data_IF_950115509215
#
_entry.id   IF_950115509215
#
_cell.length_a   1.000
_cell.length_b   1.000
_cell.length_c   1.000
_cell.angle_alpha   90.00
_cell.angle_beta   90.00
_cell.angle_gamma   90.00
#
_symmetry.space_group_name_H-M   'P 1'
#
loop_
_entity.id
_entity.type
_entity.pdbx_description
1 polymer ?
#
# COMPACT_ATOMS: atom_id res chain seq x y z
N UNK A 1 7.99 -17.49 -15.25
CA UNK A 1 7.73 -15.87 -14.56
C UNK A 1 7.69 -16.38 -13.35
N UNK A 2 8.38 -15.35 -12.43
CA UNK A 2 8.05 -15.14 -10.88
C UNK A 2 7.27 -14.61 -10.85
N UNK A 3 6.47 -14.42 -9.70
CA UNK A 3 5.10 -13.30 -8.92
C UNK A 3 5.52 -13.69 -7.46
N UNK A 4 5.19 -12.55 -7.22
CA UNK A 4 4.55 -11.75 -5.84
C UNK A 4 3.24 -10.90 -5.69
N UNK A 5 1.91 -11.79 -5.55
CA UNK A 5 1.15 -11.58 -5.06
C UNK A 5 1.13 -11.28 -3.65
N UNK A 6 -0.54 -10.59 -3.27
CA UNK A 6 -0.83 -10.13 -1.74
C UNK A 6 -2.28 -11.06 -1.63
N UNK A 7 -1.75 -11.19 0.05
CA UNK A 7 -3.20 -11.47 0.09
C UNK A 7 -4.25 -10.57 -0.11
N UNK A 8 -4.50 -9.43 -0.55
CA UNK A 8 -5.96 -8.72 -1.29
C UNK A 8 -6.36 -9.54 -1.96
N UNK A 9 -5.38 -10.73 -2.78
CA UNK A 9 -6.29 -11.33 -3.75
C UNK A 9 -7.65 -11.99 -3.65
N UNK A 10 -7.86 -12.24 -2.07
CA UNK A 10 -8.88 -12.73 -1.62
C UNK A 10 -10.41 -11.96 -1.51
N UNK A 11 -9.76 -11.13 -2.18
CA UNK A 11 -11.04 -9.70 -2.49
C UNK A 11 -11.03 -8.89 -3.79
N UNK A 12 -10.12 -9.99 -4.81
CA UNK A 12 -9.91 -8.90 -6.25
C UNK A 12 -8.92 -7.56 -6.46
N UNK A 13 -8.14 -7.52 -5.37
CA UNK A 13 -7.62 -6.09 -5.03
C UNK A 13 -6.56 -6.41 -4.58
N UNK A 14 -5.50 -8.01 -5.20
CA UNK A 14 -4.28 -7.82 -5.30
C UNK A 14 -3.60 -6.75 -6.35
N UNK A 15 -2.14 -6.37 -5.77
CA UNK A 15 -0.99 -6.11 -6.95
C UNK A 15 0.32 -6.78 -6.68
N UNK A 16 0.08 -7.34 -7.83
CA UNK A 16 1.56 -8.76 -8.16
C UNK A 16 2.83 -7.88 -8.82
N UNK A 17 3.60 -8.06 -8.57
CA UNK A 17 4.98 -8.22 -9.47
C UNK A 17 5.67 -9.07 -9.71
N UNK A 18 5.87 -8.96 -11.31
CA UNK A 18 5.52 -10.14 -12.20
C UNK A 18 7.66 -9.95 -12.89
N UNK A 19 8.32 -11.01 -12.66
CA UNK A 19 9.47 -10.36 -14.14
C UNK A 19 9.76 -12.18 -14.67
N UNK A 20 10.52 -12.01 -15.38
CA UNK A 20 10.92 -13.10 -16.47
C UNK A 20 12.47 -13.52 -16.28
N UNK A 21 12.16 -14.92 -16.07
CA UNK A 21 13.32 -16.17 -15.72
C UNK A 21 13.79 -16.11 -17.22
N UNK A 22 15.02 -16.66 -16.86
CA UNK A 22 15.90 -16.67 -18.21
C UNK A 22 15.42 -17.47 -19.37
N UNK A 23 14.17 -18.03 -19.26
CA UNK A 23 13.77 -18.74 -20.76
C UNK A 23 12.29 -18.19 -20.94
N UNK A 24 11.98 -17.17 -19.74
CA UNK A 24 10.39 -16.81 -19.73
C UNK A 24 10.50 -15.09 -21.18
N UNK A 25 9.32 -15.13 -21.57
CA UNK A 25 9.74 -14.13 -22.95
C UNK A 25 8.11 -13.01 -22.31
N UNK A 26 8.11 -12.33 -22.80
CA UNK A 26 6.58 -11.36 -23.03
C UNK A 26 5.69 -12.27 -23.29
N UNK A 27 5.48 -13.40 -23.82
CA UNK A 27 4.25 -13.86 -24.02
C UNK A 27 3.76 -14.92 -22.76
N UNK A 28 5.12 -15.09 -22.15
CA UNK A 28 4.95 -15.96 -20.67
C UNK A 28 4.40 -14.50 -19.38
N UNK A 29 5.08 -13.47 -19.58
CA UNK A 29 4.51 -12.97 -18.93
C UNK A 29 3.02 -12.29 -19.14
N UNK A 30 2.63 -12.02 -19.94
CA UNK A 30 1.22 -11.47 -20.74
C UNK A 30 0.35 -12.60 -20.21
N UNK A 31 0.65 -13.81 -19.94
CA UNK A 31 0.04 -15.29 -19.58
C UNK A 31 -0.21 -14.79 -18.07
N UNK A 32 0.84 -14.73 -17.38
CA UNK A 32 1.31 -14.95 -16.03
C UNK A 32 0.07 -13.11 -15.21
N UNK A 33 0.37 -12.57 -16.07
CA UNK A 33 -0.30 -11.26 -15.99
C UNK A 33 -1.65 -11.15 -16.01
N UNK A 34 -2.38 -11.82 -17.06
CA UNK A 34 -3.86 -12.42 -17.59
C UNK A 34 -4.38 -13.15 -16.16
N UNK A 35 -3.69 -14.21 -15.91
CA UNK A 35 -4.61 -14.98 -14.57
C UNK A 35 -3.92 -14.06 -13.34
N UNK A 36 -3.08 -13.67 -13.06
CA UNK A 36 -3.26 -12.88 -11.63
C UNK A 36 -4.15 -11.26 -11.78
N UNK A 37 -4.28 -10.62 -13.06
CA UNK A 37 -5.43 -9.60 -13.59
C UNK A 37 -7.09 -10.21 -13.27
N UNK A 38 -6.68 -11.04 -12.70
CA UNK A 38 -8.20 -11.68 -12.66
C UNK A 38 -8.67 -11.78 -10.95
N UNK A 39 -7.93 -11.33 -10.32
CA UNK A 39 -7.10 -10.75 -8.62
C UNK A 39 -6.96 -9.67 -8.15
N UNK A 40 -6.81 -8.68 -9.26
CA UNK A 40 -6.18 -7.58 -8.89
C UNK A 40 -5.51 -6.57 -10.39
N UNK A 41 -4.18 -6.15 -9.64
CA UNK A 41 -3.44 -5.95 -11.03
C UNK A 41 -2.13 -6.17 -11.15
N UNK A 42 -0.96 -6.15 -11.89
CA UNK A 42 0.13 -6.59 -12.20
C UNK A 42 1.06 -5.82 -12.56
N UNK A 43 2.33 -5.84 -12.38
CA UNK A 43 3.04 -4.55 -12.53
C UNK A 43 4.75 -5.78 -13.20
N UNK A 44 5.23 -5.48 -14.12
CA UNK A 44 6.57 -6.03 -14.75
C UNK A 44 7.69 -4.90 -14.17
N UNK A 45 8.58 -5.81 -13.38
CA UNK A 45 9.94 -5.13 -12.56
C UNK A 45 10.96 -6.54 -12.99
N UNK A 46 12.18 -5.42 -13.21
CA UNK A 46 13.36 -6.58 -12.73
C UNK A 46 13.15 -7.54 -11.65
N UNK A 47 14.12 -8.69 -11.45
CA UNK A 47 14.30 -9.61 -10.91
C UNK A 47 14.76 -9.08 -9.19
N UNK A 48 15.90 -7.92 -9.71
CA UNK A 48 16.32 -7.10 -8.72
C UNK A 48 15.69 -6.52 -8.00
N UNK A 49 13.98 -6.34 -8.01
CA UNK A 49 13.35 -5.17 -7.66
C UNK A 49 12.34 -6.21 -6.72
N UNK A 50 12.26 -7.17 -6.67
CA UNK A 50 11.61 -8.40 -6.30
C UNK A 50 11.46 -8.23 -5.12
N UNK A 51 12.62 -8.00 -4.06
CA UNK A 51 12.79 -7.49 -2.32
C UNK A 51 11.87 -6.38 -1.89
N UNK A 52 12.32 -5.63 -2.96
CA UNK A 52 11.45 -3.98 -3.00
C UNK A 52 9.54 -4.25 -3.31
N UNK A 53 9.37 -5.14 -4.58
CA UNK A 53 8.02 -5.37 -4.18
C UNK A 53 7.98 -6.31 -3.02
N UNK A 54 8.12 -7.27 -2.70
CA UNK A 54 7.54 -7.76 -1.40
C UNK A 54 7.76 -7.20 -0.22
N UNK A 55 8.57 -6.02 0.42
CA UNK A 55 8.53 -4.88 1.35
C UNK A 55 7.45 -3.91 0.86
N UNK A 56 7.45 -3.72 0.02
CA UNK A 56 6.22 -2.82 -0.95
C UNK A 56 4.84 -3.29 -0.52
N UNK A 57 4.25 -4.50 -1.51
CA UNK A 57 3.24 -4.72 -1.76
C UNK A 57 2.78 -5.99 -1.22
N UNK A 58 3.94 -6.94 -0.67
CA UNK A 58 3.31 -8.07 0.11
C UNK A 58 3.76 -7.83 1.59
N UNK A 59 4.15 -7.08 2.27
CA UNK A 59 3.94 -6.43 3.21
C UNK A 59 3.15 -5.68 3.74
N UNK A 60 2.83 -4.52 2.61
CA UNK A 60 2.19 -3.98 2.88
C UNK A 60 0.60 -3.59 3.29
N UNK A 61 0.03 -5.40 3.39
CA UNK A 61 -1.10 -4.82 3.90
C UNK A 61 -1.44 -4.53 5.43
N UNK A 62 0.10 -5.22 6.09
CA UNK A 62 -0.08 -5.08 7.44
C UNK A 62 0.34 -3.92 8.00
N UNK A 63 0.87 -2.86 7.14
CA UNK A 63 0.57 -1.56 7.39
C UNK A 63 -0.37 -0.95 7.12
N UNK A 64 -1.66 -0.82 6.17
CA UNK A 64 -2.28 -0.22 6.02
C UNK A 64 -3.28 -0.95 7.14
N UNK A 65 -3.42 -1.93 7.69
CA UNK A 65 -4.50 -2.75 8.14
C UNK A 65 -3.71 -1.93 9.97
N UNK A 66 -2.94 -1.34 10.25
CA UNK A 66 -1.87 -0.86 11.61
C UNK A 66 -2.27 0.59 11.37
N UNK A 67 -2.32 1.33 10.41
CA UNK A 67 -2.67 2.64 9.89
C UNK A 67 -4.21 2.88 9.86
N UNK A 68 -5.36 1.91 9.55
CA UNK A 68 -7.10 1.72 9.80
C UNK A 68 -6.59 1.79 11.19
N UNK A 69 -6.20 0.76 12.11
CA UNK A 69 -6.86 0.72 13.45
C UNK A 69 -6.22 1.49 14.51
N UNK A 70 -5.48 2.02 14.10
CA UNK A 70 -4.71 3.40 14.55
C UNK A 70 -5.92 4.89 15.01
N UNK A 71 -6.41 5.11 13.30
CA UNK A 71 -7.06 5.95 12.88
C UNK A 71 -8.50 5.51 14.04
N UNK A 72 -8.73 4.42 13.69
CA UNK A 72 -10.07 3.90 14.84
C UNK A 72 -9.85 4.15 15.97
N UNK A 73 -8.27 3.94 16.70
CA UNK A 73 -8.30 4.57 18.16
C UNK A 73 -8.09 6.04 18.39
N UNK A 74 -7.72 6.59 17.09
CA UNK A 74 -7.50 7.69 17.36
C UNK A 74 -9.33 8.65 17.82
N UNK A 75 -9.77 7.91 16.43
CA UNK A 75 -11.84 8.16 16.77
C UNK A 75 -12.28 7.90 18.44
N UNK A 76 -11.63 6.90 18.36
CA UNK A 76 -12.86 6.56 19.96
C UNK A 76 -11.99 6.97 20.85
N UNK A 77 -10.68 8.10 21.03
CA UNK A 77 -9.86 8.95 22.03
C UNK A 77 -10.65 10.10 21.58
N UNK A 78 -11.01 10.61 20.43
CA UNK A 78 -12.17 11.81 20.32
C UNK A 78 -13.65 11.06 20.38
N UNK A 79 -14.26 10.44 21.17
CA UNK A 79 -15.83 10.39 21.94
C UNK A 79 -16.13 9.18 20.72
N UNK A 80 -16.17 8.32 19.53
CA UNK A 80 -16.48 8.12 18.72
C UNK A 80 -16.91 6.35 19.61
N UNK A 81 -17.40 5.62 18.81
CA UNK A 81 -17.80 4.43 19.55
C UNK A 81 -16.82 3.53 18.59
N UNK A 82 -16.32 2.79 19.20
CA UNK A 82 -15.68 1.78 18.24
C UNK A 82 -15.81 1.11 16.81
N UNK A 83 -16.79 0.86 16.82
CA UNK A 83 -17.50 0.33 15.76
C UNK A 83 -17.61 1.35 14.26
N UNK A 84 -18.07 2.65 14.62
CA UNK A 84 -18.12 3.71 14.15
C UNK A 84 -16.85 3.80 13.61
N UNK A 85 -16.23 4.48 14.40
CA UNK A 85 -14.57 4.95 14.03
C UNK A 85 -13.75 3.93 13.42
N UNK A 86 -13.98 2.67 13.23
CA UNK A 86 -13.26 1.24 12.35
C UNK A 86 -14.05 1.37 11.48
N UNK A 87 -15.40 1.65 11.34
CA UNK A 87 -16.12 2.13 9.46
C UNK A 87 -15.67 2.90 8.95
N UNK A 88 -15.45 4.24 9.39
CA UNK A 88 -15.49 5.48 9.35
C UNK A 88 -13.33 5.78 8.79
N UNK A 89 -12.50 4.68 9.79
CA UNK A 89 -11.30 4.57 9.20
C UNK A 89 -11.04 3.79 7.36
N UNK A 90 -11.59 2.76 7.95
CA UNK A 90 -11.39 1.44 7.03
C UNK A 90 -12.00 2.42 5.61
N UNK A 91 -12.96 3.10 5.69
CA UNK A 91 -13.74 3.94 4.32
C UNK A 91 -13.30 4.93 3.95
N UNK A 92 -12.28 5.60 4.68
CA UNK A 92 -11.51 6.52 4.52
C UNK A 92 -10.36 6.33 3.26
N UNK A 93 -9.48 5.53 4.16
CA UNK A 93 -8.81 4.64 3.40
C UNK A 93 -9.00 3.90 2.22
N UNK A 94 -10.55 3.23 1.76
CA UNK A 94 -10.46 2.61 0.26
C UNK A 94 -10.38 4.02 -0.06
N UNK A 95 -11.46 5.10 0.03
CA UNK A 95 -11.62 5.97 -0.95
C UNK A 95 -10.75 6.62 -1.21
N UNK A 96 -9.94 6.92 -0.19
CA UNK A 96 -8.40 7.89 -0.67
C UNK A 96 -7.72 7.17 -1.72
N UNK A 97 -7.26 5.97 -1.19
CA UNK A 97 -6.56 5.02 -2.42
C UNK A 97 -7.49 4.62 -3.84
N UNK A 98 -8.87 4.77 -3.38
CA UNK A 98 -9.19 4.56 -5.25
C UNK A 98 -9.51 5.92 -5.62
N UNK A 99 -9.98 7.08 -5.19
CA UNK A 99 -9.32 8.47 -5.62
C UNK A 99 -8.01 8.29 -6.48
N UNK A 100 -7.32 8.10 -5.79
CA UNK A 100 -5.97 7.73 -5.94
C UNK A 100 -5.65 7.18 -7.55
N UNK A 101 -5.92 6.24 -6.94
CA UNK A 101 -6.03 5.04 -8.33
C UNK A 101 -6.87 5.30 -10.23
N UNK A 102 -8.01 6.40 -9.36
CA UNK A 102 -8.98 6.57 -10.72
C UNK A 102 -8.46 8.17 -11.48
N UNK A 103 -8.07 8.93 -10.44
CA UNK A 103 -7.98 9.98 -10.72
C UNK A 103 -6.64 10.66 -11.57
N UNK A 104 -5.45 9.27 -11.78
CA UNK A 104 -4.01 9.77 -12.33
C UNK A 104 -3.26 11.04 -11.79
N UNK A 105 -3.91 11.74 -10.94
CA UNK A 105 -3.04 12.73 -9.99
C UNK A 105 -2.35 12.26 -9.37
N UNK A 106 -1.46 13.48 -8.61
CA UNK A 106 -0.57 13.47 -8.01
C UNK A 106 -0.49 13.25 -6.51
N UNK A 107 -0.03 12.41 -5.96
CA UNK A 107 -0.68 12.21 -4.07
C UNK A 107 -0.69 13.40 -3.57
N UNK A 108 0.42 14.54 -3.89
CA UNK A 108 0.35 15.58 -3.08
C UNK A 108 -0.44 16.51 -3.92
N UNK A 109 -0.96 16.45 -4.91
CA UNK A 109 -2.36 17.21 -5.56
C UNK A 109 -3.58 16.93 -4.21
N UNK A 110 -3.95 15.87 -4.45
CA UNK A 110 -5.03 15.09 -3.66
C UNK A 110 -5.26 15.61 -2.45
N UNK A 111 -3.99 15.37 -1.87
CA UNK A 111 -3.84 15.91 -0.38
C UNK A 111 -3.85 17.56 0.03
N UNK A 112 -3.37 18.13 -1.23
CA UNK A 112 -3.58 19.73 -0.88
C UNK A 112 -5.08 20.36 -1.65
N UNK A 113 -5.89 19.62 -2.31
CA UNK A 113 -6.98 19.47 -2.26
C UNK A 113 -8.10 19.52 -1.05
N UNK A 114 -8.03 18.63 -0.48
CA UNK A 114 -8.54 18.24 1.30
C UNK A 114 -7.87 19.49 1.95
N UNK A 115 -6.76 20.04 1.88
CA UNK A 115 -5.80 20.73 3.10
C UNK A 115 -6.02 22.23 2.70
N UNK A 116 -7.30 22.78 3.86
CA UNK A 116 -7.72 24.24 3.68
C UNK A 116 -6.84 25.05 4.39
N UNK A 117 -6.31 26.32 4.41
CA UNK A 117 -5.78 26.92 5.17
C UNK A 117 -6.63 27.51 6.96
N UNK A 118 -5.50 27.10 7.68
CA UNK A 118 -6.05 26.84 9.12
C UNK A 118 -7.31 25.49 9.73
N UNK A 119 -7.39 24.58 8.83
CA UNK A 119 -8.67 23.81 8.79
C UNK A 119 -7.81 22.98 9.51
N UNK A 120 -8.72 21.66 9.99
CA UNK A 120 -8.61 20.82 10.37
C UNK A 120 -7.75 19.77 9.88
N UNK A 121 -7.50 19.27 8.79
CA UNK A 121 -6.44 18.77 7.74
C UNK A 121 -5.39 19.40 8.25
N UNK A 122 -4.92 19.94 7.96
CA UNK A 122 -3.42 21.20 8.16
C UNK A 122 -3.06 20.70 9.67
N UNK A 123 -3.80 20.62 10.11
CA UNK A 123 -3.24 20.55 11.98
C UNK A 123 -3.13 19.14 12.27
N UNK A 124 -4.29 17.88 11.31
CA UNK A 124 -3.64 16.84 11.48
C UNK A 124 -2.26 16.09 10.91
N UNK A 125 -2.22 17.09 9.73
CA UNK A 125 -0.57 16.74 8.82
C UNK A 125 0.27 17.27 9.38
N UNK A 126 0.33 18.32 10.09
CA UNK A 126 1.19 18.74 11.01
C UNK A 126 1.42 17.64 12.66
N UNK A 127 0.67 17.43 13.00
CA UNK A 127 0.88 16.41 13.88
C UNK A 127 1.41 14.95 13.24
N UNK A 128 1.21 14.58 11.94
CA UNK A 128 1.62 13.42 11.13
C UNK A 128 3.02 13.33 11.30
N UNK A 129 3.92 14.89 10.87
CA UNK A 129 4.80 15.31 9.96
C UNK A 129 5.66 15.63 11.65
N UNK A 130 4.97 15.86 12.90
CA UNK A 130 5.97 16.20 13.98
C UNK A 130 6.24 14.67 14.66
N UNK A 131 4.81 13.89 14.20
CA UNK A 131 5.52 12.30 14.47
C UNK A 131 6.33 11.40 13.66
N UNK A 132 7.11 12.04 12.52
CA UNK A 132 7.43 11.16 11.86
C UNK A 132 6.78 10.43 10.78
N UNK A 133 5.99 10.37 10.92
CA UNK A 133 5.52 9.56 10.07
C UNK A 133 5.56 9.03 8.34
N UNK A 134 6.20 9.76 7.82
CA UNK A 134 6.95 9.41 6.50
C UNK A 134 8.02 8.66 6.50
N UNK A 135 8.58 9.20 7.64
CA UNK A 135 10.17 8.62 7.72
C UNK A 135 9.47 7.14 8.63
N UNK A 136 8.93 6.31 9.25
CA UNK A 136 8.57 5.88 9.53
C UNK A 136 7.92 4.73 8.54
N UNK A 137 7.16 4.74 7.80
CA UNK A 137 6.90 3.99 6.32
C UNK A 137 8.20 3.40 5.46
N UNK A 138 8.54 4.30 5.07
CA UNK A 138 9.68 4.57 4.28
C UNK A 138 10.90 3.36 5.43
N UNK A 139 11.05 3.73 6.42
CA UNK A 139 11.98 2.39 7.65
C UNK A 139 10.87 1.29 7.34
N UNK A 140 9.58 1.06 7.34
CA UNK A 140 9.18 -0.60 7.55
C UNK A 140 9.00 -0.95 6.47
N UNK A 141 9.20 -0.55 4.84
CA UNK A 141 9.27 -0.70 3.60
C UNK A 141 10.91 -1.39 3.75
N UNK A 142 11.87 -0.28 4.39
CA UNK A 142 13.47 -0.84 3.98
C UNK A 142 13.88 -1.83 4.51
N UNK A 143 13.48 -1.92 5.70
CA UNK A 143 13.30 -3.19 6.72
C UNK A 143 12.94 -4.35 6.18
N UNK A 144 11.73 -4.38 5.64
CA UNK A 144 11.24 -5.20 5.35
C UNK A 144 11.54 -6.12 3.84
N UNK A 145 12.15 -4.90 2.94
CA UNK A 145 13.00 -5.10 1.43
C UNK A 145 14.47 -6.11 2.26
N UNK A 146 15.00 -5.47 3.07
CA UNK A 146 16.33 -6.21 3.14
C UNK A 146 16.08 -7.49 4.15
N UNK A 147 15.02 -7.59 5.17
CA UNK A 147 14.51 -8.87 5.96
C UNK A 147 14.10 -9.57 4.76
N UNK A 148 13.69 -9.42 3.23
CA UNK A 148 13.30 -10.41 2.00
C UNK A 148 14.56 -10.76 1.75
N UNK A 149 15.63 -9.79 1.16
CA UNK A 149 17.02 -10.27 0.53
C UNK A 149 17.52 -11.39 1.57
N UNK A 150 18.09 -10.85 3.05
CA UNK A 150 18.46 -12.09 3.83
C UNK A 150 17.90 -13.31 3.93
N UNK A 151 16.08 -13.21 3.63
CA UNK A 151 15.75 -15.03 3.71
C UNK A 151 15.94 -15.17 2.10
N UNK A 152 15.90 -14.86 1.30
CA UNK A 152 16.75 -15.41 -0.52
C UNK A 152 18.03 -15.72 0.10
N UNK A 153 18.91 -15.30 0.39
CA UNK A 153 20.01 -15.66 0.24
C UNK A 153 20.83 -16.81 1.67
N UNK A 154 19.83 -16.88 2.53
CA UNK A 154 19.95 -17.88 3.36
C UNK A 154 19.08 -19.54 3.32
#
# INVERSE_FOLDING_TARGET
VRTMPNILAQVGASVAGLCAGRFADDAHLEMAGAVLGSVGETVVVDESQMDAVTGLSGSGPAYVFALIDALADGGVKCGLPKATATKLATQTVLGAAKMLAESGEHPMALKDMVTSAGGTTIAGLKALEDGGFRATLMDAVEAATRRSAELRDG
#
